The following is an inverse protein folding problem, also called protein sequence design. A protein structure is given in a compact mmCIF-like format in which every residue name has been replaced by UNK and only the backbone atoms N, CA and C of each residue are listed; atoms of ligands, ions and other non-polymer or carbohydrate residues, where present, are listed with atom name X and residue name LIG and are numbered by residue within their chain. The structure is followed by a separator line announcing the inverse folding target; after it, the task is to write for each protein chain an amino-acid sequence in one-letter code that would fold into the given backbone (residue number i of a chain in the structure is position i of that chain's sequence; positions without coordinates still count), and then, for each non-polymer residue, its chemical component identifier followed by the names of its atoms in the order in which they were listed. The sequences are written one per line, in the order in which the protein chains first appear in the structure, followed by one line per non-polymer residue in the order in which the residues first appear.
data_IF_261561132242
#
_entry.id   IF_261561132242
#
_cell.length_a   1.000
_cell.length_b   1.000
_cell.length_c   1.000
_cell.angle_alpha   90.00
_cell.angle_beta   90.00
_cell.angle_gamma   90.00
#
_symmetry.space_group_name_H-M   'P 1'
#
loop_
_entity.id
_entity.type
_entity.pdbx_description
1 polymer ?
#
# COMPACT_ATOMS: atom_id res chain seq x y z
N UNK A 1 -19.56 16.29 -9.47
CA UNK A 1 -20.97 15.99 -8.31
C UNK A 1 -21.61 14.39 -8.07
N UNK A 2 -21.25 13.52 -9.21
CA UNK A 2 -21.77 12.61 -9.07
C UNK A 2 -20.49 11.56 -9.01
N UNK A 3 -19.80 11.29 -9.62
CA UNK A 3 -18.37 10.85 -9.19
C UNK A 3 -17.86 10.87 -8.12
N UNK A 4 -17.69 12.47 -7.05
CA UNK A 4 -17.82 12.74 -5.98
C UNK A 4 -18.17 11.25 -4.49
N UNK A 5 -19.56 11.54 -4.80
CA UNK A 5 -20.97 10.94 -4.09
C UNK A 5 -20.47 9.54 -4.71
N UNK A 6 -19.99 8.59 -5.49
CA UNK A 6 -19.39 7.14 -5.84
C UNK A 6 -18.47 7.04 -5.08
N UNK A 7 -17.56 7.81 -4.79
CA UNK A 7 -16.06 7.66 -4.35
C UNK A 7 -16.73 8.32 -3.03
N UNK A 8 -17.60 8.87 -2.37
CA UNK A 8 -17.51 8.91 -0.94
C UNK A 8 -18.29 7.16 -0.82
N UNK A 9 -18.88 6.81 -1.46
CA UNK A 9 -19.84 5.75 -1.16
C UNK A 9 -19.15 4.80 -1.22
N UNK A 10 -18.33 4.40 -1.88
CA UNK A 10 -16.87 3.66 -2.21
C UNK A 10 -15.92 3.54 -0.80
N UNK A 11 -15.67 4.87 -0.41
CA UNK A 11 -15.13 5.12 0.85
C UNK A 11 -15.79 4.25 2.33
N UNK A 12 -17.36 4.81 2.34
CA UNK A 12 -18.09 4.20 3.51
C UNK A 12 -17.82 2.70 3.41
N UNK A 13 -17.38 2.03 2.20
CA UNK A 13 -17.59 0.37 2.33
C UNK A 13 -16.08 0.22 2.14
N UNK A 14 -15.26 0.44 1.16
CA UNK A 14 -14.11 -0.25 1.14
C UNK A 14 -12.67 0.97 1.75
N UNK A 15 -13.32 2.34 2.10
CA UNK A 15 -12.12 3.22 2.26
C UNK A 15 -11.06 2.80 4.25
N UNK A 16 -10.22 3.32 3.83
CA UNK A 16 -8.89 2.98 4.84
C UNK A 16 -10.17 2.56 6.08
N UNK A 17 -10.50 4.11 7.23
CA UNK A 17 -11.30 3.97 8.07
C UNK A 17 -11.57 2.89 8.29
N UNK A 18 -12.72 2.61 6.98
CA UNK A 18 -13.58 0.99 7.51
C UNK A 18 -12.81 -0.03 7.81
N UNK A 19 -11.76 -0.50 6.83
CA UNK A 19 -10.80 -1.61 6.45
C UNK A 19 -10.00 -1.90 8.17
N UNK A 20 -9.83 -0.72 8.67
CA UNK A 20 -9.40 -0.64 10.07
C UNK A 20 -9.80 -0.64 11.39
N UNK A 21 -11.27 -0.62 11.00
CA UNK A 21 -12.10 -0.54 12.55
C UNK A 21 -12.70 -2.06 11.83
N UNK A 22 -13.16 -2.36 10.70
CA UNK A 22 -13.29 -4.06 10.89
C UNK A 22 -11.97 -4.96 11.07
N UNK A 23 -11.06 -4.42 10.87
CA UNK A 23 -9.83 -5.33 11.51
C UNK A 23 -9.69 -5.52 12.72
N UNK A 24 -9.62 -3.92 13.37
CA UNK A 24 -9.54 -4.08 15.04
C UNK A 24 -10.97 -4.78 15.63
N UNK A 25 -12.21 -4.95 14.66
CA UNK A 25 -13.27 -5.28 15.52
C UNK A 25 -12.88 -7.13 15.10
N UNK A 26 -12.28 -7.63 14.02
CA UNK A 26 -11.79 -8.91 13.90
C UNK A 26 -11.18 -9.66 15.10
N UNK A 27 -9.69 -8.88 14.68
CA UNK A 27 -8.52 -9.29 15.38
C UNK A 27 -7.80 -8.06 16.13
N UNK A 28 -8.30 -7.39 17.39
CA UNK A 28 -7.87 -6.39 18.46
C UNK A 28 -6.26 -6.99 18.91
N UNK A 29 -6.61 -7.69 19.12
CA UNK A 29 -5.17 -8.70 19.49
C UNK A 29 -4.22 -8.78 18.45
N UNK A 30 -4.36 -9.57 17.69
CA UNK A 30 -3.47 -9.35 16.25
C UNK A 30 -3.05 -8.09 15.84
N UNK A 31 -3.88 -7.41 15.65
CA UNK A 31 -3.43 -5.72 15.31
C UNK A 31 -2.84 -5.15 16.31
N UNK A 32 -2.62 -5.14 17.67
CA UNK A 32 -1.80 -4.63 18.81
C UNK A 32 -0.84 -5.08 18.69
N UNK A 33 -0.87 -6.56 18.36
CA UNK A 33 0.58 -7.80 18.56
C UNK A 33 0.98 -7.14 17.38
N UNK A 34 0.91 -6.89 16.25
CA UNK A 34 1.43 -6.53 14.89
C UNK A 34 2.11 -4.98 14.93
N UNK A 35 1.71 -4.22 15.57
CA UNK A 35 2.28 -2.69 16.19
C UNK A 35 3.21 -2.82 17.00
N UNK A 36 3.16 -3.66 18.03
CA UNK A 36 4.18 -4.04 19.32
C UNK A 36 5.32 -4.60 18.21
N UNK A 37 4.96 -5.91 17.80
CA UNK A 37 6.09 -6.64 16.81
C UNK A 37 7.26 -5.65 15.88
N UNK A 38 5.74 -4.58 14.97
CA UNK A 38 7.11 -3.48 14.34
C UNK A 38 7.69 -2.48 15.14
N UNK A 39 6.97 -1.95 16.07
CA UNK A 39 8.19 -1.33 17.16
C UNK A 39 9.20 -1.97 18.06
N UNK A 40 9.04 -3.39 18.29
CA UNK A 40 10.03 -4.16 18.82
C UNK A 40 11.09 -4.16 18.05
N UNK A 41 10.92 -4.81 17.03
CA UNK A 41 12.05 -4.76 15.60
C UNK A 41 13.03 -3.69 15.57
N UNK A 42 12.09 -2.78 15.46
CA UNK A 42 12.79 -1.66 15.40
C UNK A 42 13.18 -0.68 16.10
N UNK A 43 12.55 -0.77 17.68
CA UNK A 43 13.92 -0.73 18.27
C UNK A 43 14.44 -1.59 18.27
N UNK A 44 15.08 -2.77 18.48
CA UNK A 44 16.19 -4.17 18.45
C UNK A 44 16.95 -3.70 17.65
N UNK A 45 16.13 -3.50 16.37
CA UNK A 45 17.24 -3.37 15.13
C UNK A 45 18.25 -2.41 15.44
N UNK A 46 17.74 -1.06 15.91
CA UNK A 46 19.03 0.47 16.21
C UNK A 46 20.10 -0.23 17.24
N UNK A 47 19.21 -0.65 17.92
CA UNK A 47 20.37 -1.00 19.29
C UNK A 47 21.09 -2.45 19.21
N UNK A 48 20.68 -3.60 18.06
CA UNK A 48 21.65 -4.14 17.76
C UNK A 48 22.48 -3.84 16.84
N UNK A 49 22.32 -3.16 16.09
CA UNK A 49 23.29 -2.43 15.00
C UNK A 49 24.30 -1.39 15.19
N UNK A 50 24.40 -1.18 16.58
CA UNK A 50 25.91 -0.63 17.04
C UNK A 50 26.50 -1.65 17.68
N UNK A 51 26.10 -2.69 18.30
CA UNK A 51 27.18 -3.21 19.28
C UNK A 51 26.61 -4.97 18.94
N UNK A 52 25.85 -5.02 18.18
CA UNK A 52 25.74 -7.13 18.06
C UNK A 52 26.48 -7.42 16.82
N UNK A 53 26.69 -8.31 16.60
CA UNK A 53 27.87 -9.63 15.56
C UNK A 53 27.13 -9.08 14.83
N UNK A 54 28.45 -9.63 13.19
CA UNK A 54 27.10 -10.34 11.90
C UNK A 54 26.36 -10.68 12.22
N UNK A 55 26.58 -12.17 12.91
CA UNK A 55 25.31 -13.13 13.06
C UNK A 55 24.15 -12.96 13.93
N UNK A 56 23.76 -11.77 14.60
CA UNK A 56 23.26 -11.35 15.21
C UNK A 56 22.18 -10.87 14.40
N UNK A 57 22.91 -9.59 13.46
CA UNK A 57 22.30 -8.89 12.69
C UNK A 57 22.02 -9.69 11.38
N UNK A 58 22.44 -10.91 10.89
CA UNK A 58 21.64 -11.64 9.81
C UNK A 58 20.21 -12.82 10.62
N UNK A 59 20.67 -12.97 11.63
CA UNK A 59 18.86 -13.69 12.13
C UNK A 59 18.15 -12.39 12.73
N UNK A 60 18.25 -11.21 12.59
CA UNK A 60 17.67 -10.09 12.93
C UNK A 60 16.68 -10.07 11.98
N UNK A 61 17.44 -10.01 10.90
CA UNK A 61 16.97 -9.82 9.11
C UNK A 61 16.09 -10.66 8.56
N UNK A 62 16.46 -11.90 9.19
CA UNK A 62 15.90 -13.26 8.94
C UNK A 62 14.64 -13.39 9.30
N UNK A 63 14.53 -13.51 10.93
CA UNK A 63 13.14 -12.67 11.25
C UNK A 63 12.49 -11.72 10.83
N UNK A 64 12.78 -10.90 10.28
CA UNK A 64 11.88 -9.57 9.95
C UNK A 64 11.42 -10.10 8.38
N UNK A 65 12.08 -11.02 7.94
CA UNK A 65 11.50 -11.13 6.86
C UNK A 65 10.46 -12.53 6.91
N UNK A 66 10.67 -13.32 7.64
CA UNK A 66 9.68 -14.27 7.99
C UNK A 66 8.19 -13.66 8.67
N UNK A 67 8.52 -13.21 9.66
CA UNK A 67 7.20 -11.73 10.59
C UNK A 67 6.40 -11.60 9.18
N UNK A 68 7.40 -10.91 8.14
CA UNK A 68 6.40 -10.19 6.66
C UNK A 68 5.47 -11.53 6.15
N UNK A 69 6.32 -12.48 6.00
CA UNK A 69 5.83 -14.02 5.40
C UNK A 69 4.32 -14.70 5.98
N UNK A 70 4.80 -14.42 7.25
CA UNK A 70 3.63 -15.15 8.27
C UNK A 70 2.38 -13.82 8.30
N UNK A 71 2.78 -12.63 8.34
CA UNK A 71 1.85 -11.70 8.40
C UNK A 71 0.90 -11.43 7.45
N UNK A 72 1.20 -12.11 6.19
CA UNK A 72 0.41 -12.20 5.04
C UNK A 72 -0.46 -13.52 4.80
N UNK A 73 0.50 -14.64 5.49
CA UNK A 73 -0.72 -15.87 5.67
C UNK A 73 -1.86 -15.02 6.75
N UNK A 74 -1.33 -14.95 7.78
CA UNK A 74 -2.53 -14.30 8.73
C UNK A 74 -3.68 -13.47 7.91
N UNK A 75 -3.02 -12.45 7.30
CA UNK A 75 -4.55 -12.13 6.76
C UNK A 75 -5.00 -12.72 5.88
N UNK A 76 -4.34 -13.40 5.31
CA UNK A 76 -4.97 -14.51 4.01
C UNK A 76 -6.13 -15.36 4.45
N UNK A 77 -5.50 -15.91 5.68
CA UNK A 77 -5.92 -16.85 6.61
C UNK A 77 -7.50 -16.42 7.43
N UNK A 78 -7.66 -15.03 7.75
CA UNK A 78 -8.93 -14.45 8.20
C UNK A 78 -9.65 -13.84 7.49
N UNK A 79 -9.34 -13.48 6.03
CA UNK A 79 -10.22 -13.40 5.36
C UNK A 79 -11.03 -14.71 4.76
N UNK A 80 -10.36 -15.81 4.48
CA UNK A 80 -10.95 -17.00 4.33
C UNK A 80 -11.60 -18.00 5.55
N UNK A 81 -11.69 -17.37 6.61
CA UNK A 81 -12.21 -17.94 7.41
C UNK A 81 -13.88 -16.96 8.22
N UNK A 82 -13.82 -15.70 7.34
CA UNK A 82 -14.56 -14.57 7.26
C UNK A 82 -15.64 -14.92 5.90
N UNK A 83 -15.00 -15.20 4.62
CA UNK A 83 -15.68 -15.51 3.55
C UNK A 83 -15.88 -17.08 3.23
N UNK A 84 -14.82 -17.85 3.60
CA UNK A 84 -14.77 -19.16 3.00
C UNK A 84 -13.84 -19.10 2.12
N UNK A 85 -13.66 -18.48 0.73
CA UNK A 85 -13.04 -18.47 -0.17
C UNK A 85 -12.46 -16.63 -0.65
N UNK A 86 -11.33 -16.58 -1.19
CA UNK A 86 -10.69 -15.76 -1.49
C UNK A 86 -12.41 -15.17 -2.72
N UNK A 87 -12.69 -15.60 -3.82
CA UNK A 87 -13.88 -15.80 -4.93
C UNK A 87 -15.00 -15.07 -4.14
N UNK A 88 -15.18 -15.58 -2.73
CA UNK A 88 -16.33 -15.00 -1.66
C UNK A 88 -16.70 -13.80 -1.59
N UNK A 89 -14.81 -13.23 -1.34
CA UNK A 89 -14.73 -11.98 -0.63
C UNK A 89 -14.93 -11.06 -1.82
N UNK A 90 -14.65 -11.30 -3.27
CA UNK A 90 -14.58 -10.68 -4.10
C UNK A 90 -16.43 -10.71 -4.23
N UNK A 91 -16.81 -11.48 -4.59
CA UNK A 91 -18.34 -11.88 -5.14
C UNK A 91 -19.24 -10.74 -3.98
N UNK A 92 -19.14 -11.03 -3.17
CA UNK A 92 -19.37 -10.16 -1.42
C UNK A 92 -18.99 -8.17 -1.71
N UNK A 93 -17.95 -8.32 -2.14
CA UNK A 93 -17.60 -6.80 -2.84
C UNK A 93 -18.16 -6.27 -3.55
N UNK A 94 -18.45 -6.74 -4.63
CA UNK A 94 -19.19 -6.93 -5.58
C UNK A 94 -20.62 -6.00 -5.16
N UNK A 95 -20.95 -7.38 -4.77
CA UNK A 95 -22.70 -7.10 -4.16
C UNK A 95 -23.21 -5.80 -3.69
N UNK A 96 -21.87 -5.69 -2.67
CA UNK A 96 -21.74 -4.40 -1.74
C UNK A 96 -22.11 -3.14 -2.34
N UNK A 97 -20.87 -3.19 -3.05
CA UNK A 97 -20.96 -2.10 -4.26
C UNK A 97 -22.39 -1.71 -4.61
N UNK A 98 -23.14 -3.12 -5.35
CA UNK A 98 -23.94 -3.02 -6.42
C UNK A 98 -25.34 -2.30 -5.85
N UNK A 99 -25.84 -2.92 -4.26
CA UNK A 99 -26.45 -2.13 -3.55
C UNK A 99 -26.27 -0.61 -3.56
N UNK A 100 -25.28 -0.68 -2.88
CA UNK A 100 -25.06 1.19 -2.98
C UNK A 100 -25.11 1.82 -4.21
N UNK A 101 -24.58 1.30 -5.23
CA UNK A 101 -25.16 1.74 -7.13
C UNK A 101 -26.73 1.89 -6.96
N UNK A 102 -27.49 1.00 -6.82
CA UNK A 102 -28.74 0.30 -6.69
C UNK A 102 -29.66 2.22 -5.53
N UNK A 103 -29.41 2.44 -4.46
CA UNK A 103 -29.26 3.35 -3.88
C UNK A 103 -29.24 4.81 -4.43
N UNK A 104 -28.47 4.94 -4.73
CA UNK A 104 -28.16 5.87 -6.63
C UNK A 104 -28.70 6.16 -7.58
N UNK A 105 -30.20 5.19 -7.53
CA UNK A 105 -30.67 4.99 -8.60
C UNK A 105 -29.67 4.22 -10.06
N UNK A 106 -29.09 3.92 -9.94
CA UNK A 106 -27.98 3.09 -10.67
C UNK A 106 -28.22 2.49 -10.95
N UNK A 107 -29.77 1.60 -11.52
CA UNK A 107 -29.86 0.46 -12.09
C UNK A 107 -29.79 -0.60 -13.25
N UNK A 108 -29.68 0.53 -14.55
CA UNK A 108 -30.31 -0.39 -15.70
C UNK A 108 -28.74 -0.12 -16.66
N UNK A 109 -28.29 -1.33 -17.19
CA UNK A 109 -27.22 -0.85 -18.41
C UNK A 109 -26.74 0.68 -19.05
N UNK A 110 -27.75 1.21 -19.52
CA UNK A 110 -27.35 2.57 -19.95
C UNK A 110 -27.02 3.09 -18.69
N UNK A 111 -27.41 3.02 -17.16
CA UNK A 111 -26.88 4.12 -16.30
C UNK A 111 -25.49 3.97 -15.77
N UNK A 112 -25.20 1.92 -16.33
CA UNK A 112 -23.58 1.59 -16.28
C UNK A 112 -22.87 2.26 -17.31
N UNK A 113 -23.91 2.04 -18.36
CA UNK A 113 -22.66 2.80 -19.52
C UNK A 113 -22.40 4.68 -19.35
N UNK A 114 -23.18 5.10 -19.13
CA UNK A 114 -22.52 6.78 -18.78
C UNK A 114 -22.01 6.91 -17.70
N UNK A 115 -22.25 6.15 -16.53
CA UNK A 115 -21.57 5.96 -15.26
C UNK A 115 -19.62 5.70 -15.79
N UNK A 116 -19.56 4.57 -16.55
CA UNK A 116 -18.41 4.09 -17.24
C UNK A 116 -17.89 5.48 -17.91
N UNK A 117 -18.35 6.13 -18.87
CA UNK A 117 -17.85 7.10 -19.60
C UNK A 117 -17.55 8.29 -18.67
N UNK A 118 -18.16 8.87 -17.62
CA UNK A 118 -18.01 9.91 -16.82
C UNK A 118 -16.64 9.12 -15.83
N UNK A 119 -16.35 8.45 -15.86
CA UNK A 119 -15.43 7.60 -14.78
C UNK A 119 -14.19 7.67 -15.57
N UNK A 120 -14.27 7.51 -16.86
CA UNK A 120 -12.84 7.45 -17.70
C UNK A 120 -12.70 9.26 -17.94
N UNK A 121 -13.29 10.02 -18.32
CA UNK A 121 -13.18 11.17 -18.50
C UNK A 121 -12.88 11.89 -17.13
N UNK A 122 -13.05 11.84 -16.32
CA UNK A 122 -12.22 11.71 -14.48
C UNK A 122 -11.19 11.54 -14.14
N UNK A 123 -11.25 10.23 -14.55
CA UNK A 123 -9.21 9.92 -14.47
C UNK A 123 -8.48 10.33 -15.36
N UNK A 124 -8.91 10.75 -16.88
CA UNK A 124 -7.89 11.43 -17.95
C UNK A 124 -7.58 12.71 -17.47
N UNK A 125 -8.98 13.44 -17.19
CA UNK A 125 -8.57 14.48 -16.55
C UNK A 125 -7.64 14.66 -15.58
N UNK A 126 -7.65 13.85 -13.93
CA UNK A 126 -6.84 13.72 -13.18
C UNK A 126 -5.60 13.53 -13.55
N UNK A 127 -5.46 12.52 -14.57
CA UNK A 127 -3.79 11.94 -15.61
C UNK A 127 -2.98 13.02 -15.81
N UNK A 128 -4.21 13.84 -16.66
CA UNK A 128 -3.70 15.24 -17.27
C UNK A 128 -2.87 16.17 -16.56
N UNK A 129 -3.73 15.96 -15.27
CA UNK A 129 -3.14 16.56 -14.28
C UNK A 129 -1.79 16.86 -13.56
N UNK A 130 -1.27 15.78 -13.43
CA UNK A 130 -0.20 14.60 -12.93
C UNK A 130 1.15 14.76 -14.03
N UNK A 131 1.01 15.27 -15.02
CA UNK A 131 1.99 15.41 -16.16
C UNK A 131 3.28 15.70 -15.93
N UNK A 132 3.71 16.05 -14.77
CA UNK A 132 4.95 16.94 -14.31
C UNK A 132 6.11 15.87 -13.89
N UNK A 133 6.36 15.09 -14.89
CA UNK A 133 7.48 14.09 -14.00
C UNK A 133 8.86 15.03 -13.61
N UNK A 134 8.88 15.69 -14.03
CA UNK A 134 10.10 16.88 -13.54
C UNK A 134 10.14 17.00 -12.14
N UNK A 135 9.76 17.08 -11.20
CA UNK A 135 10.13 17.22 -9.66
C UNK A 135 10.25 15.49 -9.43
N UNK A 136 9.38 14.68 -9.57
CA UNK A 136 9.76 13.45 -9.45
C UNK A 136 11.18 12.84 -9.62
N UNK A 137 11.73 13.67 -10.86
CA UNK A 137 13.08 12.95 -11.20
C UNK A 137 14.21 14.06 -10.59
N UNK A 138 13.92 15.31 -10.02
CA UNK A 138 14.87 16.11 -9.40
C UNK A 138 14.64 15.34 -8.26
N UNK A 139 13.50 15.00 -7.47
CA UNK A 139 13.65 14.57 -6.20
C UNK A 139 14.44 13.06 -5.87
N UNK A 140 14.14 11.96 -7.28
CA UNK A 140 15.37 10.72 -7.62
C UNK A 140 16.66 11.68 -7.47
N UNK A 141 17.12 12.56 -8.38
CA UNK A 141 18.39 12.81 -8.55
C UNK A 141 18.49 13.35 -7.52
N UNK A 142 17.94 14.30 -6.36
CA UNK A 142 18.76 14.67 -5.30
C UNK A 142 18.72 13.65 -3.90
N UNK A 143 17.80 12.34 -4.08
CA UNK A 143 17.85 10.99 -3.32
C UNK A 143 19.41 10.28 -3.82
N UNK A 144 19.81 10.17 -4.68
CA UNK A 144 20.35 9.40 -5.20
C UNK A 144 21.91 9.86 -4.95
N UNK A 145 22.25 11.35 -4.94
CA UNK A 145 23.27 12.27 -4.70
C UNK A 145 23.72 12.30 -3.57
N UNK A 146 22.44 12.39 -2.27
CA UNK A 146 22.75 12.24 -0.77
C UNK A 146 23.66 10.85 -0.67
N UNK A 147 22.52 9.58 -1.12
CA UNK A 147 23.25 8.50 -0.98
C UNK A 147 24.83 8.07 -1.73
N UNK A 148 24.67 8.79 -2.79
CA UNK A 148 26.60 8.59 -3.37
C UNK A 148 27.64 9.13 -2.80
N UNK A 149 26.66 10.35 -2.45
CA UNK A 149 27.95 11.08 -1.16
C UNK A 149 28.05 10.39 -0.07
N UNK A 150 27.37 9.66 0.88
CA UNK A 150 27.22 9.21 2.26
C UNK A 150 28.64 7.96 1.93
N UNK A 151 28.44 7.31 0.78
CA UNK A 151 28.79 6.07 0.27
C UNK A 151 30.18 6.20 -0.02
N UNK A 152 30.56 7.40 -1.06
CA UNK A 152 31.77 7.85 -1.63
C UNK A 152 32.63 7.85 -0.42
N UNK A 153 31.91 9.18 0.77
CA UNK A 153 33.04 9.67 1.76
C UNK A 153 33.34 8.26 2.74
N UNK A 154 32.34 7.34 2.84
CA UNK A 154 32.77 6.01 3.90
C UNK A 154 33.73 5.47 3.47
N UNK A 155 33.99 5.35 1.98
CA UNK A 155 34.57 4.47 1.20
C UNK A 155 36.32 4.83 1.15
N UNK A 156 36.31 6.80 1.06
CA UNK A 156 37.22 7.39 1.27
C UNK A 156 37.63 7.08 2.56
N UNK A 157 37.20 7.16 3.52
CA UNK A 157 37.87 7.28 5.39
C UNK A 157 38.12 5.84 5.18
N UNK A 158 37.62 4.90 4.46
CA UNK A 158 38.10 3.58 4.66
C UNK A 158 39.49 3.31 3.61
N UNK A 159 39.91 3.68 2.58
CA UNK A 159 41.09 3.69 2.13
C UNK A 159 42.10 4.71 2.96
N UNK A 160 41.95 5.93 3.17
CA UNK A 160 42.76 6.73 3.58
C UNK A 160 42.70 6.75 5.61
N UNK A 161 42.31 5.12 5.46
CA UNK A 161 42.94 4.14 7.22
C UNK A 161 42.10 4.47 8.33
N UNK A 162 40.83 5.63 8.48
CA UNK A 162 39.84 6.08 9.06
C UNK A 162 38.96 4.91 9.50
N UNK A 163 38.79 3.40 9.91
CA UNK A 163 38.08 3.10 9.97
C UNK A 163 37.31 2.88 10.91
N UNK A 164 37.26 3.41 12.05
CA UNK A 164 36.09 3.88 13.06
C UNK A 164 35.31 4.90 12.33
N UNK A 165 35.48 6.18 11.78
CA UNK A 165 35.06 7.08 11.21
C UNK A 165 34.17 6.67 10.08
N UNK A 166 34.50 5.51 8.97
CA UNK A 166 34.13 4.87 7.91
C UNK A 166 32.71 4.26 8.27
N UNK A 167 32.97 3.45 9.33
CA UNK A 167 32.13 2.47 9.92
C UNK A 167 30.68 3.52 10.51
N UNK A 168 31.03 4.36 10.93
CA UNK A 168 29.78 5.36 11.55
C UNK A 168 29.40 6.09 9.97
N UNK A 169 29.76 6.58 9.07
CA UNK A 169 29.45 6.87 7.99
C UNK A 169 28.62 5.85 7.47
N UNK A 170 28.90 4.63 6.75
CA UNK A 170 28.35 3.50 6.26
C UNK A 170 27.33 2.92 7.37
N UNK A 171 27.16 3.32 8.98
CA UNK A 171 25.85 2.64 9.17
C UNK A 171 24.70 4.07 9.07
N UNK A 172 25.15 5.43 9.16
CA UNK A 172 24.18 6.72 8.66
C UNK A 172 24.01 6.08 7.13
N UNK A 173 24.21 6.23 6.30
CA UNK A 173 24.29 5.20 5.01
C UNK A 173 23.19 4.59 4.88
N UNK A 174 23.26 3.48 5.40
CA UNK A 174 22.66 2.03 5.62
C UNK A 174 21.27 2.55 6.14
N UNK A 175 20.94 3.54 7.15
CA UNK A 175 19.83 3.99 8.04
C UNK A 175 19.18 5.14 6.85
N UNK A 176 19.76 5.89 6.28
CA UNK A 176 19.14 6.33 5.38
C UNK A 176 18.24 5.53 4.00
N UNK A 177 19.14 5.00 4.17
CA UNK A 177 18.58 4.14 2.83
C UNK A 177 16.99 3.09 3.02
N UNK A 178 17.72 2.45 4.23
CA UNK A 178 16.19 1.95 4.76
C UNK A 178 15.16 2.37 5.64
N UNK A 179 15.44 3.88 5.75
CA UNK A 179 14.31 4.45 6.16
C UNK A 179 13.67 4.72 4.77
N UNK A 180 14.38 4.90 3.88
CA UNK A 180 13.84 5.91 2.12
C UNK A 180 12.89 4.57 1.80
N UNK A 181 13.53 3.39 1.92
CA UNK A 181 12.02 2.18 1.48
C UNK A 181 11.38 2.03 2.28
N UNK A 182 11.68 2.23 3.44
CA UNK A 182 9.96 1.71 4.67
C UNK A 182 9.31 2.84 4.13
N UNK A 183 9.88 4.28 3.89
CA UNK A 183 8.57 5.16 3.60
C UNK A 183 8.21 5.23 1.83
N UNK A 184 9.11 4.58 1.12
CA UNK A 184 8.46 4.47 -0.25
C UNK A 184 7.31 3.30 0.10
N UNK A 185 7.68 2.24 0.68
CA UNK A 185 6.80 1.08 0.93
C UNK A 185 4.90 1.47 1.46
N UNK A 186 5.48 2.55 2.15
CA UNK A 186 4.36 2.81 3.18
C UNK A 186 3.38 4.39 1.95
N UNK A 187 4.02 5.33 1.78
CA UNK A 187 3.92 6.07 0.35
C UNK A 187 3.06 4.97 -0.54
N UNK A 188 3.58 3.65 -0.83
CA UNK A 188 2.98 2.82 -1.94
C UNK A 188 1.51 2.33 -1.45
N UNK A 189 1.81 1.65 0.16
CA UNK A 189 0.76 0.95 0.77
C UNK A 189 -0.73 2.53 1.06
N UNK A 190 -0.35 3.96 0.42
CA UNK A 190 -1.25 4.51 0.94
C UNK A 190 -1.67 5.13 -0.64
N UNK A 191 -0.82 4.63 -1.68
CA UNK A 191 -1.37 5.02 -2.83
C UNK A 191 -2.58 4.19 -3.23
N UNK A 192 -3.04 3.82 -2.82
CA UNK A 192 -4.16 2.24 -2.37
C UNK A 192 -5.68 3.29 -2.13
N UNK A 193 -5.80 4.38 -1.14
CA UNK A 193 -6.63 5.02 -0.93
C UNK A 193 -6.62 6.63 -1.50
N UNK A 194 -6.11 6.90 -2.30
CA UNK A 194 -5.39 8.03 -3.17
C UNK A 194 -6.87 7.97 -4.50
N UNK A 195 -7.37 9.11 -4.49
CA UNK A 195 -8.64 9.35 -5.35
C UNK A 195 -8.35 8.74 -7.01
N UNK A 196 -6.80 8.89 -7.24
CA UNK A 196 -6.87 8.23 -8.71
C UNK A 196 -7.03 6.92 -8.55
N UNK A 197 -6.55 5.93 -7.58
CA UNK A 197 -6.87 5.22 -7.86
C UNK A 197 -8.25 3.96 -7.38
N UNK A 198 -8.66 4.93 -6.50
CA UNK A 198 -10.49 4.53 -5.94
C UNK A 198 -10.96 4.58 -7.26
N UNK A 199 -10.71 5.83 -7.85
CA UNK A 199 -11.49 5.74 -9.13
C UNK A 199 -11.36 4.78 -10.60
N UNK A 200 -9.88 4.25 -10.23
CA UNK A 200 -9.57 3.21 -11.48
C UNK A 200 -10.47 1.62 -10.55
N UNK A 201 -10.36 1.66 -9.36
CA UNK A 201 -11.53 0.38 -8.35
C UNK A 201 -12.81 0.35 -8.82
N UNK A 202 -13.29 1.81 -9.15
CA UNK A 202 -14.31 1.83 -9.27
C UNK A 202 -14.66 1.45 -10.49
N UNK A 203 -14.35 1.99 -11.48
CA UNK A 203 -14.42 1.92 -12.78
C UNK A 203 -13.71 0.40 -13.24
N UNK A 204 -12.82 -0.10 -12.33
CA UNK A 204 -13.28 -1.89 -12.63
C UNK A 204 -14.40 -2.72 -11.99
N UNK A 205 -14.95 -2.38 -10.67
CA UNK A 205 -16.05 -2.78 -10.37
C UNK A 205 -16.96 -2.87 -11.38
N UNK A 206 -17.55 -1.38 -11.83
CA UNK A 206 -18.45 -0.98 -12.67
C UNK A 206 -18.63 -1.63 -14.11
N UNK A 207 -17.11 -2.33 -14.41
CA UNK A 207 -16.63 -2.72 -16.05
C UNK A 207 -17.37 -4.26 -15.06
N UNK A 208 -17.04 -5.18 -14.03
CA UNK A 208 -17.07 -6.07 -14.39
C UNK A 208 -18.76 -6.44 -13.70
N UNK A 209 -19.65 -5.15 -13.31
CA UNK A 209 -20.75 -5.54 -13.02
C UNK A 209 -22.11 -5.67 -14.84
N UNK A 210 -21.18 -4.68 -15.11
CA UNK A 210 -21.64 -4.46 -16.55
C UNK A 210 -21.54 -6.34 -17.66
N UNK A 211 -19.94 -6.91 -17.16
CA UNK A 211 -20.52 -7.77 -18.40
C UNK A 211 -21.23 -8.73 -17.14
N UNK A 212 -21.53 -9.24 -15.92
CA UNK A 212 -22.14 -9.89 -15.15
C UNK A 212 -23.52 -9.65 -15.79
N UNK A 213 -23.81 -8.76 -15.53
CA UNK A 213 -25.58 -7.88 -16.58
C UNK A 213 -25.51 -8.90 -17.72
N UNK A 214 -24.25 -8.32 -18.93
CA UNK A 214 -24.96 -9.35 -20.18
C UNK A 214 -24.80 -10.42 -20.66
N UNK A 215 -24.21 -11.36 -19.43
CA UNK A 215 -23.79 -12.50 -19.31
C UNK A 215 -25.04 -13.35 -18.47
N UNK A 216 -25.70 -12.47 -17.97
CA UNK A 216 -27.02 -13.11 -17.28
C UNK A 216 -28.64 -12.73 -17.77
N UNK A 217 -28.15 -11.70 -19.06
CA UNK A 217 -29.63 -11.05 -19.88
C UNK A 217 -29.27 -12.42 -21.25
N UNK A 218 -27.88 -13.27 -21.67
CA UNK A 218 -28.43 -14.40 -22.68
C UNK A 218 -28.76 -15.55 -22.19
N UNK A 219 -28.84 -15.05 -21.07
CA UNK A 219 -30.00 -16.80 -20.53
C UNK A 219 -31.11 -16.13 -20.13
#
# INVERSE_FOLDING_TARGET
MLASKIIKEYDEVFGMKKQVTDYLKLNKFGFIFSIIFIVVTSILFVKVFEKASVLTRLIAFILYITAIFVGREVLKKSIIKRYGTLFNFEKHKRESFRKKLEELNIKNREHYEVLDELLKKEIELEEDTRKFPFLNILSQLGTALIITVFLGLSIQLMVDGYEAQAAKLMIVYVVIIAGLSIFSSFIYGLRDFTRSYKLKQISKLVSELKLLKIINTKD
#
